data_IF_983561330240
#
_entry.id   IF_983561330240
#
_cell.length_a   1.000
_cell.length_b   1.000
_cell.length_c   1.000
_cell.angle_alpha   90.00
_cell.angle_beta   90.00
_cell.angle_gamma   90.00
#
_symmetry.space_group_name_H-M   'P 1'
#
loop_
_entity.id
_entity.type
_entity.pdbx_description
1 polymer ?
#
# COMPACT_ATOMS: atom_id res chain seq x y z
N UNK A 1 -12.65 24.56 45.85
CA UNK A 1 -13.15 24.36 44.33
C UNK A 1 -12.11 23.83 43.87
N UNK A 2 -12.89 22.03 43.39
CA UNK A 2 -12.25 20.88 43.05
C UNK A 2 -13.46 20.83 41.91
N UNK A 3 -13.94 20.80 41.82
CA UNK A 3 -15.26 20.19 40.91
C UNK A 3 -15.20 21.34 39.83
N UNK A 4 -14.83 21.86 39.27
CA UNK A 4 -14.99 23.57 38.34
C UNK A 4 -13.67 22.61 37.02
N UNK A 5 -12.49 22.41 37.59
CA UNK A 5 -11.28 21.78 37.14
C UNK A 5 -11.60 20.52 35.89
N UNK A 6 -12.25 19.57 36.66
CA UNK A 6 -12.77 18.46 36.36
C UNK A 6 -13.87 18.16 35.20
N UNK A 7 -14.87 18.74 34.99
CA UNK A 7 -15.51 19.67 34.19
C UNK A 7 -15.06 20.15 32.86
N UNK A 8 -14.49 21.26 33.32
CA UNK A 8 -13.62 22.00 32.21
C UNK A 8 -12.44 20.99 31.46
N UNK A 9 -12.18 20.00 32.23
CA UNK A 9 -11.19 19.18 31.07
C UNK A 9 -11.71 18.23 30.55
N UNK A 10 -13.08 17.86 30.55
CA UNK A 10 -13.75 16.55 29.84
C UNK A 10 -14.01 17.43 28.57
N UNK A 11 -15.01 18.79 29.09
CA UNK A 11 -15.25 19.62 27.79
C UNK A 11 -14.20 19.95 26.86
N UNK A 12 -12.81 20.56 27.34
CA UNK A 12 -11.91 20.38 26.51
C UNK A 12 -11.09 19.49 25.51
N UNK A 13 -11.41 17.83 26.07
CA UNK A 13 -10.62 16.92 25.85
C UNK A 13 -12.06 16.45 24.64
N UNK A 14 -13.04 16.34 24.74
CA UNK A 14 -14.19 16.35 23.74
C UNK A 14 -14.07 16.83 22.69
N UNK A 15 -13.90 18.67 22.83
CA UNK A 15 -13.77 19.62 21.70
C UNK A 15 -12.75 19.56 20.59
N UNK A 16 -11.53 18.41 21.03
CA UNK A 16 -10.16 18.26 20.18
C UNK A 16 -10.27 17.41 19.30
N UNK A 17 -11.07 16.68 19.09
CA UNK A 17 -11.92 15.37 18.19
C UNK A 17 -10.60 14.74 17.99
N UNK A 18 -9.85 14.25 18.99
CA UNK A 18 -8.79 13.57 19.13
C UNK A 18 -8.42 12.05 18.06
N UNK A 19 -9.42 11.30 18.09
CA UNK A 19 -9.41 10.17 17.14
C UNK A 19 -9.57 10.26 16.09
N UNK A 20 -10.39 11.09 15.60
CA UNK A 20 -9.94 11.65 14.29
C UNK A 20 -9.00 12.38 13.55
N UNK A 21 -8.14 12.98 14.47
CA UNK A 21 -6.77 13.94 13.64
C UNK A 21 -5.31 12.71 13.73
N UNK A 22 -6.07 11.35 14.43
CA UNK A 22 -5.42 10.31 14.62
C UNK A 22 -5.37 9.36 13.28
N UNK A 23 -6.63 9.31 12.49
CA UNK A 23 -7.06 8.68 11.34
C UNK A 23 -6.61 9.11 10.19
N UNK A 24 -6.45 10.80 10.45
CA UNK A 24 -5.93 11.55 9.29
C UNK A 24 -4.84 11.74 9.41
N UNK A 25 -3.77 11.47 10.49
CA UNK A 25 -2.19 11.31 10.19
C UNK A 25 -1.95 9.82 9.46
N UNK A 26 -2.60 8.57 10.06
CA UNK A 26 -2.70 7.21 9.53
C UNK A 26 -2.64 7.50 7.91
N UNK A 27 -4.03 7.97 7.38
CA UNK A 27 -4.55 8.68 5.82
C UNK A 27 -3.11 9.56 5.36
N UNK A 28 -2.85 10.54 5.98
CA UNK A 28 -1.36 11.20 5.54
C UNK A 28 -0.43 10.65 5.46
N UNK A 29 -0.12 9.63 6.00
CA UNK A 29 0.94 8.48 6.17
C UNK A 29 0.85 7.64 4.94
N UNK A 30 -0.52 6.74 4.56
CA UNK A 30 -0.80 5.54 3.85
C UNK A 30 -0.46 6.32 2.33
N UNK A 31 -1.10 7.81 2.30
CA UNK A 31 -0.66 8.32 0.81
C UNK A 31 0.35 9.06 0.66
N UNK A 32 1.50 9.18 1.24
CA UNK A 32 2.96 9.37 1.36
C UNK A 32 3.44 8.51 1.15
N UNK A 33 3.66 7.43 1.66
CA UNK A 33 3.73 6.11 1.25
C UNK A 33 3.63 5.67 -0.26
N UNK A 34 2.50 5.56 -0.35
CA UNK A 34 1.93 5.35 -2.06
C UNK A 34 2.10 6.20 -3.39
N UNK A 35 2.67 7.88 -2.90
CA UNK A 35 3.21 8.75 -3.54
C UNK A 35 5.00 7.80 -4.14
N UNK A 36 5.87 7.86 -2.62
CA UNK A 36 7.06 7.26 -2.90
C UNK A 36 7.30 5.80 -3.78
N UNK A 37 6.16 5.21 -3.62
CA UNK A 37 6.00 3.78 -3.88
C UNK A 37 5.65 4.12 -5.46
N UNK A 38 4.67 5.07 -6.30
CA UNK A 38 4.44 5.48 -6.89
C UNK A 38 5.95 5.99 -8.17
N UNK A 39 6.63 7.27 -7.60
CA UNK A 39 8.00 7.11 -8.21
C UNK A 39 8.84 6.03 -8.10
N UNK A 40 8.97 5.34 -7.38
CA UNK A 40 9.57 3.78 -7.10
C UNK A 40 9.02 2.77 -8.62
N UNK A 41 7.61 2.86 -8.86
CA UNK A 41 6.87 1.96 -9.64
C UNK A 41 7.55 2.69 -10.98
N UNK A 42 7.57 4.30 -11.36
CA UNK A 42 8.11 4.97 -12.63
C UNK A 42 9.23 4.35 -13.00
N UNK A 43 10.50 4.64 -12.00
CA UNK A 43 11.44 4.34 -11.76
C UNK A 43 12.14 3.15 -12.48
N UNK A 44 11.66 1.79 -11.70
CA UNK A 44 11.72 0.22 -12.02
C UNK A 44 11.43 0.26 -13.35
N UNK A 45 10.49 0.75 -14.15
CA UNK A 45 9.52 1.13 -15.17
C UNK A 45 10.59 1.69 -16.18
N UNK A 46 11.11 2.84 -15.91
CA UNK A 46 11.99 3.38 -17.16
C UNK A 46 13.40 2.59 -17.09
N UNK A 47 13.70 1.67 -16.01
CA UNK A 47 15.49 1.33 -16.36
C UNK A 47 15.20 -0.49 -16.76
N UNK A 48 13.70 -1.24 -16.71
CA UNK A 48 13.11 -2.64 -17.06
C UNK A 48 12.67 -2.63 -18.20
N UNK A 49 11.45 -1.17 -18.58
CA UNK A 49 10.71 -1.47 -19.70
C UNK A 49 10.03 -2.15 -19.52
N UNK A 50 9.19 -3.00 -17.98
CA UNK A 50 8.07 -3.05 -17.49
C UNK A 50 7.51 -2.93 -16.40
N UNK A 51 6.97 -3.36 -15.65
CA UNK A 51 6.52 -3.22 -13.80
C UNK A 51 6.99 -4.29 -13.51
N UNK A 52 7.38 -3.77 -12.52
CA UNK A 52 7.44 -4.65 -11.18
C UNK A 52 6.73 -6.47 -11.37
N UNK A 53 7.05 -7.42 -11.04
CA UNK A 53 6.23 -8.22 -10.63
C UNK A 53 5.27 -8.20 -9.71
N UNK A 54 4.48 -8.85 -9.54
CA UNK A 54 3.20 -8.98 -8.71
C UNK A 54 3.88 -9.88 -7.46
N UNK A 55 3.59 -9.71 -6.26
CA UNK A 55 4.07 -10.28 -5.13
C UNK A 55 3.09 -10.53 -3.98
N UNK A 56 3.39 -11.27 -3.12
CA UNK A 56 2.74 -11.47 -2.20
C UNK A 56 2.98 -10.01 -1.31
N UNK A 57 1.43 -10.08 -0.57
CA UNK A 57 1.39 -8.75 0.26
C UNK A 57 2.68 -8.88 1.67
N UNK A 58 3.11 -7.61 1.79
CA UNK A 58 4.36 -7.44 2.35
C UNK A 58 5.58 -7.81 2.32
N UNK A 59 5.89 -8.29 0.61
CA UNK A 59 6.99 -8.80 -0.12
C UNK A 59 6.90 -7.44 -0.53
N UNK A 60 8.57 -6.46 -0.62
CA UNK A 60 8.81 -5.82 -1.77
C UNK A 60 9.17 -6.82 -3.10
N UNK A 61 8.42 -5.73 -4.19
CA UNK A 61 8.03 -5.85 -5.51
C UNK A 61 9.89 -6.16 -6.21
N UNK A 62 10.23 -5.53 -5.67
CA UNK A 62 11.62 -5.39 -6.33
C UNK A 62 12.61 -3.82 -6.03
N UNK A 63 12.07 -3.08 -5.19
CA UNK A 63 11.76 -1.47 -4.97
C UNK A 63 13.54 -1.21 -4.59
N UNK A 64 13.21 -1.77 -3.19
CA UNK A 64 14.91 -1.62 -2.25
C UNK A 64 16.06 -2.55 -2.81
N UNK A 65 15.71 -3.96 -3.39
CA UNK A 65 16.52 -4.62 -4.19
C UNK A 65 15.85 -5.75 -5.32
N UNK A 66 16.82 -6.05 -6.24
CA UNK A 66 16.50 -6.58 -7.50
C UNK A 66 15.61 -8.11 -7.03
N UNK A 67 14.86 -8.49 -7.70
CA UNK A 67 14.17 -9.78 -7.32
C UNK A 67 15.00 -10.51 -8.05
N UNK A 68 14.38 -12.36 -7.80
CA UNK A 68 14.51 -12.43 -6.53
C UNK A 68 15.05 -12.26 -5.40
N UNK A 69 14.93 -11.32 -4.71
CA UNK A 69 15.72 -11.44 -3.41
C UNK A 69 14.72 -11.12 -2.50
N UNK A 70 14.70 -11.71 -0.71
CA UNK A 70 14.44 -12.11 0.12
C UNK A 70 14.80 -11.49 1.14
N UNK A 71 15.05 -10.20 1.94
CA UNK A 71 16.02 -9.84 3.04
C UNK A 71 16.15 -10.73 4.54
N UNK A 72 15.46 -11.33 4.69
CA UNK A 72 14.56 -12.02 5.36
C UNK A 72 15.12 -13.39 5.61
N UNK A 73 15.55 -14.08 5.00
CA UNK A 73 16.19 -15.55 4.42
C UNK A 73 14.86 -16.61 4.71
N UNK A 74 13.52 -15.82 4.36
CA UNK A 74 12.57 -17.18 4.57
C UNK A 74 12.37 -17.70 3.12
N UNK A 75 11.66 -18.79 3.81
CA UNK A 75 11.94 -20.18 2.99
C UNK A 75 10.36 -19.91 1.65
N UNK A 76 9.94 -18.91 2.30
CA UNK A 76 8.18 -19.05 1.43
C UNK A 76 8.22 -18.76 0.40
N UNK A 77 7.15 -18.77 -0.05
CA UNK A 77 7.09 -18.74 -1.45
C UNK A 77 6.75 -16.87 -1.87
N UNK A 78 7.32 -16.51 -2.40
CA UNK A 78 7.34 -14.89 -2.49
C UNK A 78 5.69 -14.67 -3.53
N UNK A 79 5.44 -15.15 -4.32
CA UNK A 79 4.06 -15.36 -4.84
C UNK A 79 4.42 -14.38 -6.25
N UNK A 80 5.52 -14.65 -6.47
CA UNK A 80 5.81 -13.84 -7.91
C UNK A 80 5.24 -14.27 -9.25
N UNK A 81 4.42 -13.76 -9.32
CA UNK A 81 3.47 -13.41 -10.86
C UNK A 81 3.52 -12.64 -11.95
N UNK A 82 4.54 -12.16 -12.85
CA UNK A 82 4.91 -11.61 -13.96
C UNK A 82 4.14 -12.19 -15.15
N UNK A 83 3.07 -12.09 -15.41
CA UNK A 83 2.17 -12.49 -16.29
C UNK A 83 2.13 -11.37 -17.27
N UNK A 84 2.22 -10.14 -17.16
CA UNK A 84 2.69 -9.22 -17.65
C UNK A 84 3.76 -9.04 -18.05
N UNK A 85 4.96 -9.53 -18.09
CA UNK A 85 6.59 -9.31 -18.03
C UNK A 85 6.84 -9.91 -19.61
N UNK A 86 7.99 -9.92 -19.69
CA UNK A 86 8.98 -10.54 -20.93
C UNK A 86 8.98 -11.61 -20.60
N UNK A 87 9.41 -13.15 -21.08
CA UNK A 87 9.84 -14.18 -20.88
C UNK A 87 10.88 -14.37 -20.25
N UNK A 88 11.71 -13.35 -20.09
CA UNK A 88 13.76 -13.04 -20.12
C UNK A 88 13.50 -12.05 -18.66
N UNK A 89 12.31 -11.80 -18.11
CA UNK A 89 12.65 -10.49 -17.38
C UNK A 89 13.74 -10.79 -16.20
N UNK A 90 13.32 -11.89 -15.72
CA UNK A 90 14.87 -12.01 -14.60
C UNK A 90 16.16 -11.75 -15.52
N UNK A 91 16.77 -12.04 -16.71
CA UNK A 91 18.00 -11.84 -17.22
C UNK A 91 17.59 -10.31 -17.26
N UNK A 92 16.48 -9.84 -17.71
CA UNK A 92 16.48 -7.93 -18.07
C UNK A 92 16.52 -7.34 -16.66
N UNK A 93 16.07 -7.61 -15.40
CA UNK A 93 16.33 -7.25 -14.09
C UNK A 93 17.77 -8.00 -13.54
N UNK A 94 18.65 -8.68 -13.98
CA UNK A 94 19.94 -8.86 -13.28
C UNK A 94 20.91 -8.13 -14.03
N UNK A 95 20.38 -7.76 -15.70
CA UNK A 95 21.50 -6.56 -15.96
C UNK A 95 21.06 -5.31 -15.57
N UNK A 96 19.83 -4.67 -15.97
CA UNK A 96 19.28 -3.33 -16.12
C UNK A 96 19.11 -2.86 -14.40
N UNK A 97 19.28 -3.38 -13.61
CA UNK A 97 18.45 -2.92 -12.63
C UNK A 97 19.38 -1.57 -11.66
N UNK A 98 19.12 -0.60 -11.57
CA UNK A 98 19.89 0.25 -11.12
C UNK A 98 19.87 0.82 -9.52
N UNK A 99 18.69 0.06 -9.08
CA UNK A 99 17.99 0.44 -7.54
C UNK A 99 19.42 0.80 -6.56
N UNK A 100 18.77 1.01 -4.91
CA UNK A 100 17.07 1.05 -4.79
C UNK A 100 16.36 2.35 -5.41
N UNK A 101 15.20 1.96 -6.03
CA UNK A 101 14.17 3.68 -6.04
C UNK A 101 13.30 3.41 -5.14
N UNK A 102 13.56 2.43 -4.07
CA UNK A 102 12.91 3.18 -2.70
C UNK A 102 14.06 2.80 -1.46
N UNK A 103 14.27 4.07 -0.33
CA UNK A 103 15.27 3.57 0.41
C UNK A 103 14.79 2.13 1.42
N UNK A 104 13.28 1.98 1.74
CA UNK A 104 13.13 1.16 2.55
C UNK A 104 11.19 0.49 2.19
N UNK A 105 10.83 -0.45 2.10
CA UNK A 105 9.82 -1.28 1.85
C UNK A 105 8.99 -0.92 3.30
N UNK A 106 8.22 -0.21 2.86
CA UNK A 106 6.73 0.15 4.32
C UNK A 106 6.22 -1.23 4.25
N UNK A 107 6.70 -2.40 5.01
CA UNK A 107 6.39 -3.61 5.14
C UNK A 107 4.99 -3.27 5.60
N UNK A 108 4.52 -2.07 6.73
CA UNK A 108 3.38 -2.70 7.43
C UNK A 108 2.29 -1.05 7.35
N UNK A 109 1.29 -1.50 7.18
CA UNK A 109 -0.05 -0.37 7.14
C UNK A 109 0.00 0.91 8.04
N UNK A 110 -0.11 1.77 8.28
CA UNK A 110 -0.45 2.91 9.84
C UNK A 110 -1.71 2.50 9.96
N UNK A 111 -2.21 1.08 9.75
CA UNK A 111 -3.19 0.52 10.81
C UNK A 111 -2.91 -1.19 11.53
N UNK A 112 -1.61 -1.35 11.00
CA UNK A 112 -0.76 -2.48 11.43
C UNK A 112 -1.23 -3.87 10.11
N UNK A 113 -1.66 -3.69 9.01
CA UNK A 113 -2.22 -4.09 8.31
C UNK A 113 -0.79 -4.94 7.04
N UNK A 114 -0.97 -4.75 5.94
CA UNK A 114 0.18 -5.15 5.33
C UNK A 114 0.35 -4.40 3.69
N UNK A 115 0.68 -3.82 3.37
CA UNK A 115 0.98 -3.40 2.38
C UNK A 115 1.55 -4.44 0.86
N UNK A 116 0.58 -3.96 0.12
CA UNK A 116 0.93 -5.08 -1.51
C UNK A 116 0.57 -4.52 -2.44
N UNK A 117 1.61 -4.64 -3.27
CA UNK A 117 2.15 -4.14 -4.71
C UNK A 117 1.06 -5.01 -5.31
N UNK A 118 -0.07 -4.12 -5.81
CA UNK A 118 -0.80 -4.98 -7.06
C UNK A 118 -0.52 -4.43 -8.71
N UNK A 119 -0.40 -5.46 -9.34
CA UNK A 119 -0.36 -5.07 -11.02
C UNK A 119 -1.61 -5.84 -11.63
N UNK A 120 -2.92 -4.94 -11.91
CA UNK A 120 -4.05 -5.59 -12.14
C UNK A 120 -4.51 -5.28 -13.62
N UNK A 121 -3.56 -5.65 -14.79
CA UNK A 121 -3.67 -5.52 -16.21
C UNK A 121 -4.32 -5.28 -16.73
N UNK A 122 -5.75 -5.85 -16.25
CA UNK A 122 -7.28 -6.04 -17.02
C UNK A 122 -7.93 -6.04 -15.83
N UNK A 123 -7.64 -5.15 -14.56
CA UNK A 123 -7.99 -4.99 -13.48
C UNK A 123 -8.82 -6.50 -12.61
N UNK A 124 -9.49 -6.29 -11.73
CA UNK A 124 -9.52 -7.16 -10.58
C UNK A 124 -10.84 -7.19 -9.62
N UNK A 125 -11.42 -8.09 -9.01
CA UNK A 125 -12.39 -8.55 -7.98
C UNK A 125 -11.85 -8.27 -6.73
N UNK A 126 -12.25 -7.60 -5.72
CA UNK A 126 -11.53 -7.90 -4.33
C UNK A 126 -12.78 -7.27 -3.50
N UNK A 127 -12.99 -8.50 -2.64
CA UNK A 127 -14.25 -8.86 -1.62
C UNK A 127 -15.33 -7.88 -2.30
N UNK A 128 -15.50 -8.32 -3.56
CA UNK A 128 -17.03 -7.93 -3.74
C UNK A 128 -16.72 -6.47 -4.78
N UNK A 129 -15.52 -5.98 -4.46
CA UNK A 129 -15.31 -4.32 -5.55
C UNK A 129 -15.06 -4.96 -6.72
N UNK A 130 -15.07 -4.09 -7.68
CA UNK A 130 -14.12 -4.00 -8.81
C UNK A 130 -12.80 -3.26 -8.96
N UNK A 131 -12.19 -3.49 -9.53
CA UNK A 131 -10.86 -2.89 -9.13
C UNK A 131 -10.49 -2.92 -10.80
N UNK A 132 -10.65 -1.68 -11.40
CA UNK A 132 -10.16 -1.39 -12.66
C UNK A 132 -8.89 -1.52 -12.96
N UNK A 133 -8.20 -1.00 -14.45
CA UNK A 133 -6.83 -1.96 -14.69
C UNK A 133 -5.60 -0.78 -14.25
N UNK A 134 -5.11 -1.36 -13.61
CA UNK A 134 -3.81 -0.39 -12.97
C UNK A 134 -2.97 -1.20 -12.01
N UNK A 135 -1.78 -0.13 -11.52
CA UNK A 135 -1.19 -0.70 -10.54
C UNK A 135 -1.12 0.29 -8.98
N UNK A 136 -1.44 -0.63 -8.31
CA UNK A 136 -1.93 -0.27 -6.52
C UNK A 136 -0.97 -0.73 -5.90
N UNK A 137 -1.05 0.36 -4.34
CA UNK A 137 -0.55 -0.10 -3.07
C UNK A 137 -1.62 -0.40 -2.60
N UNK A 138 -1.63 -1.82 -2.23
CA UNK A 138 -3.02 -2.20 -1.43
C UNK A 138 -2.39 -2.22 -0.06
N UNK A 139 -3.54 -1.21 0.65
CA UNK A 139 -3.60 -1.28 2.29
C UNK A 139 -4.95 -2.94 2.78
N UNK A 140 -3.87 -4.06 3.13
CA UNK A 140 -4.49 -5.17 3.47
C UNK A 140 -4.78 -5.26 4.84
N UNK A 141 -5.27 -6.16 5.54
CA UNK A 141 -4.92 -6.85 6.53
C UNK A 141 -3.75 -7.70 6.87
N UNK A 142 -3.07 -7.55 7.77
CA UNK A 142 -2.73 -8.75 8.25
C UNK A 142 -2.19 -9.96 7.54
N UNK A 143 -1.50 -11.14 7.67
CA UNK A 143 -1.59 -12.05 7.13
C UNK A 143 -2.43 -13.41 7.39
N UNK A 144 -3.15 -12.71 8.78
CA UNK A 144 -4.73 -13.73 9.21
C UNK A 144 -5.78 -12.75 8.73
N UNK A 145 -5.21 -11.74 8.14
CA UNK A 145 -6.48 -10.80 8.23
C UNK A 145 -6.94 -10.11 8.93
N UNK A 146 -6.34 -9.84 10.08
CA UNK A 146 -6.55 -8.78 10.73
C UNK A 146 -6.26 -7.60 10.59
N UNK A 147 -6.37 -6.36 11.70
CA UNK A 147 -5.95 -5.06 11.11
C UNK A 147 -6.27 -4.48 10.08
N UNK A 148 -7.35 -4.75 9.47
CA UNK A 148 -7.94 -4.12 8.07
C UNK A 148 -8.17 -2.78 7.99
N UNK A 149 -8.08 -1.70 7.29
CA UNK A 149 -8.22 -0.32 7.60
C UNK A 149 -9.56 -0.44 8.03
N UNK A 150 -9.98 0.87 8.87
CA UNK A 150 -11.11 0.64 9.43
C UNK A 150 -11.96 1.88 8.30
N UNK A 151 -13.55 1.39 8.04
CA UNK A 151 -14.37 1.75 7.04
C UNK A 151 -14.49 3.28 7.20
N UNK A 152 -14.08 4.20 8.25
CA UNK A 152 -13.87 5.80 8.03
C UNK A 152 -13.12 5.88 7.64
N UNK A 153 -11.98 5.47 7.52
CA UNK A 153 -10.72 5.54 6.93
C UNK A 153 -10.51 5.49 5.41
N UNK A 154 -11.06 4.21 5.08
CA UNK A 154 -11.18 3.80 3.89
C UNK A 154 -12.38 4.43 3.45
N UNK A 155 -13.53 5.75 3.39
CA UNK A 155 -14.40 6.44 3.05
C UNK A 155 -13.83 7.35 2.65
N UNK A 156 -12.80 8.06 4.00
CA UNK A 156 -11.96 9.25 3.61
C UNK A 156 -10.58 9.09 2.56
N UNK A 157 -10.17 7.95 2.42
CA UNK A 157 -9.23 7.83 0.94
C UNK A 157 -10.29 7.41 0.13
N UNK A 158 -11.60 7.14 -0.45
CA UNK A 158 -12.27 7.34 -1.47
C UNK A 158 -12.62 8.59 -2.02
N UNK A 159 -13.38 9.53 -0.88
CA UNK A 159 -13.61 10.74 -1.11
C UNK A 159 -12.71 11.46 -1.48
N UNK A 160 -11.33 11.40 -1.42
CA UNK A 160 -10.48 12.22 -1.15
C UNK A 160 -9.71 11.51 -3.14
N UNK A 161 -10.51 10.50 -3.61
CA UNK A 161 -9.87 9.86 -4.69
C UNK A 161 -8.91 8.94 -4.76
N UNK A 162 -8.57 8.66 -3.90
CA UNK A 162 -6.87 7.64 -3.91
C UNK A 162 -7.40 6.41 -3.92
N UNK A 163 -8.55 6.14 -3.26
CA UNK A 163 -8.91 4.86 -3.64
C UNK A 163 -9.30 4.25 -4.81
N UNK A 164 -9.01 3.04 -5.52
CA UNK A 164 -8.53 2.95 -6.93
C UNK A 164 -10.13 2.40 -7.19
N UNK A 165 -10.76 1.08 -6.06
CA UNK A 165 -11.88 0.71 -6.37
C UNK A 165 -13.23 1.07 -5.58
N UNK A 166 -13.08 1.98 -5.45
CA UNK A 166 -13.90 3.39 -4.85
C UNK A 166 -15.53 2.63 -3.95
N UNK A 167 -14.75 1.76 -3.26
CA UNK A 167 -16.06 0.75 -2.32
C UNK A 167 -15.00 0.47 -0.68
N UNK A 168 -15.82 0.03 -0.16
CA UNK A 168 -15.97 -0.12 1.19
C UNK A 168 -16.22 -1.94 1.73
N UNK A 169 -14.28 -2.75 1.23
CA UNK A 169 -14.56 -3.58 1.73
C UNK A 169 -13.05 -4.39 2.82
N UNK A 170 -12.69 -2.79 3.54
CA UNK A 170 -11.68 -3.43 4.78
C UNK A 170 -10.49 -3.29 4.32
N UNK A 171 -10.37 -2.85 2.76
CA UNK A 171 -9.12 -2.47 1.81
C UNK A 171 -8.86 -1.14 1.80
N UNK A 172 -7.86 -0.84 0.77
CA UNK A 172 -7.90 0.28 0.04
C UNK A 172 -6.75 -0.25 -1.32
N UNK A 173 -7.28 0.16 -2.53
CA UNK A 173 -6.13 0.12 -3.32
C UNK A 173 -5.52 1.64 -3.83
N UNK A 174 -4.49 1.77 -3.16
CA UNK A 174 -4.02 3.09 -3.42
C UNK A 174 -3.34 3.59 -4.57
N UNK A 175 -4.23 4.06 -5.56
CA UNK A 175 -3.45 4.17 -7.15
C UNK A 175 -2.35 4.78 -7.27
N UNK A 176 -1.40 4.03 -7.76
CA UNK A 176 0.01 4.26 -8.47
C UNK A 176 -0.07 4.58 -9.60
N UNK A 177 -0.49 3.74 -10.48
CA UNK A 177 -0.65 3.89 -11.88
C UNK A 177 -1.82 3.61 -12.45
N UNK A 178 -2.40 4.14 -13.60
CA UNK A 178 -3.46 3.83 -13.87
C UNK A 178 -2.70 3.13 -15.56
N UNK A 179 -3.57 2.06 -15.96
CA UNK A 179 -3.22 1.77 -17.23
C UNK A 179 -3.76 2.14 -18.18
#
# INVERSE_FOLDING_TARGET
MVGIIAILAVVVLLSLNLPGRFQQSKITQATSDASALKVATQLYFADMGFYPPDVNRGVDPGFTQSLPYRPDGSSGDMGINCSHCPSDWQTIVSQKWRGPYLVSWPTDTPWGGKYDYNYWGSGASRYGCTVPAGIYAGIQGDYSNRNTIPSSAEQDLINKGYDGDNCLNGESQLTLIKL
#
